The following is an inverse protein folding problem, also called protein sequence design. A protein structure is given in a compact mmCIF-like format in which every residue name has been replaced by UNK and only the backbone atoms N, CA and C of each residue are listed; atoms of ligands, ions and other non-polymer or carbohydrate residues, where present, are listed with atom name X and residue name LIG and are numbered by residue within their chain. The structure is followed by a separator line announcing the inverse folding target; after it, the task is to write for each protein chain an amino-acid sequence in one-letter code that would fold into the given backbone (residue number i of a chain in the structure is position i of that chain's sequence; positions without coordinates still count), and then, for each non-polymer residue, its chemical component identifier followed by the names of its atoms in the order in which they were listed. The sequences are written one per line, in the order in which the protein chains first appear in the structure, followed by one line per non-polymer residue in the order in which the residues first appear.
data_IF_532918818922
#
_entry.id   IF_532918818922
#
_cell.length_a   1.000
_cell.length_b   1.000
_cell.length_c   1.000
_cell.angle_alpha   90.00
_cell.angle_beta   90.00
_cell.angle_gamma   90.00
#
_symmetry.space_group_name_H-M   'P 1'
#
loop_
_entity.id
_entity.type
_entity.pdbx_description
1 polymer ?
#
# COMPACT_ATOMS: atom_id res chain seq x y z
N UNK A 1 -8.31 15.52 41.63
CA UNK A 1 -8.51 16.84 41.73
C UNK A 1 -7.37 17.65 41.15
N UNK A 2 -7.19 17.89 39.54
CA UNK A 2 -5.85 18.47 39.51
C UNK A 2 -6.92 20.10 38.86
N UNK A 3 -6.62 21.00 39.25
CA UNK A 3 -6.36 22.62 38.84
C UNK A 3 -5.50 22.36 37.54
N UNK A 4 -5.65 23.35 36.33
CA UNK A 4 -4.76 22.95 35.35
C UNK A 4 -3.93 24.37 35.32
N UNK A 5 -2.44 23.47 34.82
CA UNK A 5 -1.62 24.77 34.12
C UNK A 5 -2.06 25.30 32.99
N UNK A 6 -2.20 27.15 33.87
CA UNK A 6 -2.55 27.97 32.43
C UNK A 6 -0.99 28.26 31.52
N UNK A 7 -1.22 27.67 30.56
CA UNK A 7 -0.42 28.53 29.44
C UNK A 7 -0.27 29.76 29.82
N UNK A 8 1.29 30.48 29.93
CA UNK A 8 1.20 31.55 29.51
C UNK A 8 1.55 32.13 28.00
N UNK A 9 -0.34 32.91 27.40
CA UNK A 9 -0.14 33.17 26.17
C UNK A 9 0.93 34.32 26.33
N UNK A 10 1.51 35.06 25.61
CA UNK A 10 2.32 36.43 25.41
C UNK A 10 0.96 37.37 25.27
N UNK A 11 1.22 38.61 25.80
CA UNK A 11 0.64 39.86 25.14
C UNK A 11 0.02 40.26 24.02
N UNK A 12 1.50 39.92 22.75
CA UNK A 12 0.70 40.23 21.86
C UNK A 12 0.20 39.33 20.84
N UNK A 13 0.07 37.89 21.42
CA UNK A 13 -0.72 36.85 20.62
C UNK A 13 -2.37 37.23 21.49
N UNK A 14 -3.00 37.56 22.19
CA UNK A 14 -3.97 37.98 22.38
C UNK A 14 -4.80 39.23 22.12
N UNK A 15 -3.97 39.77 21.31
CA UNK A 15 -4.46 41.25 20.75
C UNK A 15 -4.74 41.26 19.02
N UNK A 16 -4.34 39.63 18.29
CA UNK A 16 -4.48 39.77 17.07
C UNK A 16 -5.73 38.69 16.50
N UNK A 17 -6.75 40.34 16.63
CA UNK A 17 -7.97 40.01 15.95
C UNK A 17 -8.16 40.27 14.89
N UNK A 18 -7.22 40.29 13.80
CA UNK A 18 -7.03 40.94 12.18
C UNK A 18 -6.27 40.42 11.40
N UNK A 19 -6.40 39.44 10.01
CA UNK A 19 -6.13 38.97 9.14
C UNK A 19 -5.34 39.88 8.61
N UNK A 20 -3.77 39.40 9.26
CA UNK A 20 -2.57 39.57 8.08
C UNK A 20 -1.57 38.55 9.49
N UNK A 21 -0.93 38.07 8.48
CA UNK A 21 0.48 37.01 9.26
C UNK A 21 1.27 38.04 10.07
N UNK A 22 1.63 37.84 11.36
CA UNK A 22 3.02 38.02 12.12
C UNK A 22 3.70 36.79 12.71
N UNK A 23 5.13 36.89 12.56
CA UNK A 23 6.12 36.27 12.76
C UNK A 23 6.26 36.89 14.50
N UNK A 24 6.12 35.64 15.17
CA UNK A 24 6.21 36.12 16.79
C UNK A 24 7.95 35.69 17.23
N UNK A 25 9.19 36.53 17.27
CA UNK A 25 10.28 35.91 17.55
C UNK A 25 10.30 35.54 18.96
N UNK A 26 9.33 35.97 20.02
CA UNK A 26 9.63 35.46 21.23
C UNK A 26 9.74 34.04 21.61
N UNK A 27 8.44 33.00 20.68
CA UNK A 27 8.45 32.00 20.72
C UNK A 27 8.77 30.54 19.72
N UNK A 28 9.70 31.34 18.85
CA UNK A 28 10.21 30.51 17.97
C UNK A 28 8.96 29.60 17.45
N UNK A 29 7.75 29.57 17.54
CA UNK A 29 6.49 29.00 16.60
C UNK A 29 6.17 29.17 15.61
N UNK A 30 5.85 28.84 14.33
CA UNK A 30 4.89 29.02 13.46
C UNK A 30 3.88 29.11 14.05
N UNK A 31 3.00 30.54 13.99
CA UNK A 31 1.37 30.56 14.21
C UNK A 31 1.04 29.35 13.70
N UNK A 32 0.15 28.77 14.70
CA UNK A 32 -0.74 27.34 14.58
C UNK A 32 -1.58 27.85 13.39
N UNK A 33 -1.88 27.06 12.20
CA UNK A 33 -2.91 26.98 11.38
C UNK A 33 -4.15 27.01 12.71
N UNK A 34 -4.26 28.36 12.83
CA UNK A 34 -6.07 28.75 12.99
C UNK A 34 -6.73 28.02 11.80
N UNK A 35 -7.01 27.04 10.99
CA UNK A 35 -7.88 26.82 10.36
C UNK A 35 -9.02 26.36 11.37
N UNK A 36 -9.81 27.71 11.37
CA UNK A 36 -11.13 27.55 12.04
C UNK A 36 -11.83 26.70 11.97
N UNK A 37 -12.17 26.06 12.50
CA UNK A 37 -13.66 25.40 13.48
C UNK A 37 -14.50 24.67 12.33
N UNK A 38 -13.96 24.31 11.33
CA UNK A 38 -15.04 23.59 10.37
C UNK A 38 -14.21 21.90 10.27
N UNK A 39 -14.79 21.05 10.80
CA UNK A 39 -14.93 20.00 10.59
C UNK A 39 -15.11 20.04 9.06
N UNK A 40 -14.05 19.12 8.16
CA UNK A 40 -14.01 19.40 6.74
C UNK A 40 -14.43 18.33 6.72
N UNK A 41 -15.20 18.06 5.44
CA UNK A 41 -15.47 16.69 4.91
C UNK A 41 -14.50 15.75 4.02
N UNK A 42 -14.18 14.55 3.96
CA UNK A 42 -15.22 13.45 4.50
C UNK A 42 -14.90 13.07 5.98
N UNK A 43 -13.35 13.10 6.43
CA UNK A 43 -13.09 12.41 7.70
C UNK A 43 -13.45 12.93 8.81
N UNK A 44 -14.30 13.68 9.03
CA UNK A 44 -15.24 13.95 10.32
C UNK A 44 -16.05 13.85 10.26
N UNK A 45 -17.08 13.27 9.42
CA UNK A 45 -17.77 12.29 9.30
C UNK A 45 -17.91 10.78 9.52
N UNK A 46 -16.62 10.06 8.93
CA UNK A 46 -16.28 9.02 8.50
C UNK A 46 -15.53 8.67 9.84
N UNK A 47 -14.90 9.83 10.70
CA UNK A 47 -14.23 9.30 11.93
C UNK A 47 -15.18 9.27 13.21
N UNK A 48 -16.48 9.31 12.65
CA UNK A 48 -17.48 9.65 14.17
C UNK A 48 -17.73 7.79 14.62
N UNK A 49 -16.81 6.64 14.04
CA UNK A 49 -16.96 5.44 14.96
C UNK A 49 -16.27 4.78 14.30
N UNK A 50 -15.72 3.76 14.65
CA UNK A 50 -14.64 2.77 13.76
C UNK A 50 -15.33 2.15 12.76
N UNK A 51 -16.57 1.77 12.66
CA UNK A 51 -17.39 1.07 11.95
C UNK A 51 -17.61 1.63 10.61
N UNK A 52 -17.49 2.85 10.49
CA UNK A 52 -17.98 3.92 9.84
C UNK A 52 -16.57 4.32 8.99
N UNK A 53 -15.49 4.24 10.02
CA UNK A 53 -14.05 4.97 8.85
C UNK A 53 -13.64 3.48 8.16
N UNK A 54 -13.91 2.06 9.36
CA UNK A 54 -13.35 0.67 8.74
C UNK A 54 -14.66 0.80 7.10
N UNK A 55 -15.51 1.38 7.41
CA UNK A 55 -16.45 1.36 5.87
C UNK A 55 -16.52 2.09 4.82
N UNK A 56 -15.62 3.25 5.11
CA UNK A 56 -14.68 4.23 4.17
C UNK A 56 -13.67 3.67 3.80
N UNK A 57 -12.59 3.64 4.90
CA UNK A 57 -11.21 3.73 4.82
C UNK A 57 -10.94 1.93 4.48
N UNK A 58 -10.77 1.46 5.01
CA UNK A 58 -10.71 0.26 5.54
C UNK A 58 -9.89 -0.10 6.68
N UNK A 59 -9.86 0.61 7.24
CA UNK A 59 -9.13 0.99 8.75
C UNK A 59 -9.78 2.13 9.25
N UNK A 60 -9.44 1.15 10.86
CA UNK A 60 -10.22 1.82 12.13
C UNK A 60 -9.66 3.36 12.04
N UNK A 61 -10.06 4.48 13.28
CA UNK A 61 -9.68 5.40 13.62
C UNK A 61 -8.27 5.49 13.64
N UNK A 62 -7.77 4.74 14.97
CA UNK A 62 -6.78 4.73 15.16
C UNK A 62 -5.61 4.56 14.30
N UNK A 63 -5.72 3.17 13.21
CA UNK A 63 -4.85 3.05 12.24
C UNK A 63 -4.51 4.04 10.97
N UNK A 64 -5.81 4.86 10.90
CA UNK A 64 -5.89 6.03 9.61
C UNK A 64 -4.94 7.38 10.63
N UNK A 65 -5.35 7.14 12.12
CA UNK A 65 -4.60 7.95 12.44
C UNK A 65 -2.57 7.79 12.61
N UNK A 66 -2.52 6.72 12.66
CA UNK A 66 -1.20 6.26 12.71
C UNK A 66 -0.73 6.31 11.21
N UNK A 67 -1.11 5.92 10.40
CA UNK A 67 -1.05 6.25 9.03
C UNK A 67 -0.69 7.90 8.57
N UNK A 68 -1.57 8.31 9.12
CA UNK A 68 -0.95 10.25 8.73
C UNK A 68 0.17 10.58 9.40
N UNK A 69 0.08 10.44 10.86
CA UNK A 69 1.53 10.72 11.67
C UNK A 69 2.52 9.87 11.05
N UNK A 70 2.61 9.49 9.99
CA UNK A 70 3.75 8.65 8.96
C UNK A 70 4.04 9.32 7.96
N UNK A 71 2.86 10.48 7.30
CA UNK A 71 3.01 11.08 6.51
C UNK A 71 2.44 12.67 6.30
N UNK A 72 2.15 12.75 7.66
CA UNK A 72 1.97 14.83 8.35
C UNK A 72 2.76 15.43 6.98
N UNK A 73 3.96 15.41 7.85
CA UNK A 73 4.66 16.83 7.29
C UNK A 73 4.28 16.79 5.69
N UNK A 74 4.66 15.82 4.86
CA UNK A 74 4.73 15.76 3.64
C UNK A 74 3.27 16.26 3.10
N UNK A 75 2.63 15.85 3.88
CA UNK A 75 1.20 16.12 3.59
C UNK A 75 0.65 17.73 3.93
N UNK A 76 1.28 17.97 4.08
CA UNK A 76 1.27 19.83 4.97
C UNK A 76 1.98 20.51 3.82
N UNK A 77 3.25 19.87 3.71
CA UNK A 77 3.69 20.73 2.90
C UNK A 77 2.92 20.67 0.82
N UNK A 78 2.60 19.15 0.83
CA UNK A 78 2.06 19.82 -0.48
C UNK A 78 0.60 20.52 -0.42
N UNK A 79 0.07 20.63 0.17
CA UNK A 79 -1.17 21.71 0.48
C UNK A 79 -0.35 22.99 0.81
N UNK A 80 0.65 23.08 1.15
CA UNK A 80 0.88 24.56 1.75
C UNK A 80 1.58 24.90 -0.33
N UNK A 81 2.07 24.00 -0.79
CA UNK A 81 2.39 24.35 -2.54
C UNK A 81 1.55 24.61 -3.15
N UNK A 82 0.38 24.14 -2.99
CA UNK A 82 -0.78 24.35 -4.21
C UNK A 82 -1.09 25.14 -3.62
N UNK A 83 -1.41 25.66 -2.60
CA UNK A 83 -1.92 27.14 -1.76
C UNK A 83 -1.03 28.38 -2.05
N UNK A 84 0.11 28.24 -3.15
CA UNK A 84 0.69 29.20 -3.07
C UNK A 84 0.63 29.26 -4.95
N UNK A 85 0.65 28.59 -5.14
CA UNK A 85 0.45 28.40 -7.25
C UNK A 85 -0.81 28.95 -7.00
N UNK A 86 -1.67 28.58 -6.92
CA UNK A 86 -3.22 29.27 -6.95
C UNK A 86 -3.82 30.08 -6.30
N UNK A 87 -3.44 31.28 -6.06
CA UNK A 87 -3.33 32.72 -5.41
C UNK A 87 -4.47 33.34 -6.22
N UNK A 88 -4.93 33.24 -7.27
CA UNK A 88 -5.95 33.94 -8.31
C UNK A 88 -7.22 32.89 -8.61
N UNK A 89 -7.35 32.22 -7.81
CA UNK A 89 -8.77 31.81 -8.46
C UNK A 89 -9.71 31.56 -6.81
N UNK A 90 -10.83 32.46 -7.07
CA UNK A 90 -12.08 32.07 -6.42
C UNK A 90 -12.11 30.77 -6.67
N UNK A 91 -13.17 30.07 -5.66
CA UNK A 91 -12.92 28.94 -6.11
C UNK A 91 -12.83 27.55 -6.06
N UNK A 92 -11.91 26.74 -5.35
CA UNK A 92 -11.91 25.22 -4.99
C UNK A 92 -11.40 25.51 -3.49
N UNK A 93 -12.49 24.47 -3.01
CA UNK A 93 -12.71 23.81 -2.03
C UNK A 93 -11.24 23.07 -1.56
N UNK A 94 -10.44 23.68 -0.61
CA UNK A 94 -9.13 22.66 -0.06
C UNK A 94 -9.83 22.01 0.77
N UNK A 95 -9.25 20.74 0.31
CA UNK A 95 -9.08 19.49 1.40
C UNK A 95 -8.13 19.12 2.40
N UNK A 96 -8.14 19.51 3.50
CA UNK A 96 -7.32 19.10 4.54
C UNK A 96 -6.31 18.12 4.37
N UNK A 97 -5.09 17.72 5.20
CA UNK A 97 -4.07 17.29 4.66
C UNK A 97 -4.95 15.46 4.74
N UNK A 98 -5.61 15.12 6.29
CA UNK A 98 -6.39 14.75 6.39
C UNK A 98 -7.26 14.23 5.46
N UNK A 99 -7.82 14.81 5.35
CA UNK A 99 -9.03 14.37 4.09
C UNK A 99 -8.18 13.75 2.76
N UNK A 100 -7.02 14.59 2.24
CA UNK A 100 -6.26 13.67 1.30
C UNK A 100 -6.29 12.38 1.33
N UNK A 101 -5.59 12.19 2.24
CA UNK A 101 -5.24 10.37 2.93
C UNK A 101 -6.58 10.08 3.34
N UNK A 102 -7.90 10.13 3.48
CA UNK A 102 -9.06 9.63 3.70
C UNK A 102 -9.65 9.55 2.54
N UNK A 103 -9.85 10.34 1.45
CA UNK A 103 -10.03 10.10 0.25
C UNK A 103 -9.41 9.26 -0.68
N UNK A 104 -8.01 9.79 -0.31
CA UNK A 104 -6.98 8.20 -1.13
C UNK A 104 -7.45 6.74 -0.72
N UNK A 105 -7.43 6.28 0.45
CA UNK A 105 -7.98 5.44 1.31
C UNK A 105 -8.99 4.72 0.63
N UNK A 106 -10.33 6.03 0.40
CA UNK A 106 -11.15 6.00 -0.08
C UNK A 106 -11.50 5.60 -1.52
N UNK A 107 -10.10 6.12 -2.24
CA UNK A 107 -10.04 5.31 -3.56
C UNK A 107 -9.32 4.08 -3.87
N UNK A 108 -8.45 3.69 -2.62
CA UNK A 108 -7.52 2.09 -3.05
C UNK A 108 -8.24 1.31 -2.55
N UNK A 109 -9.52 1.57 -1.82
CA UNK A 109 -10.72 0.64 -1.04
C UNK A 109 -11.44 0.24 -2.24
N UNK A 110 -12.33 1.01 -2.42
CA UNK A 110 -13.48 0.72 -3.46
C UNK A 110 -13.30 1.14 -4.69
N UNK A 111 -11.95 1.76 -5.40
CA UNK A 111 -11.52 2.28 -6.82
C UNK A 111 -12.47 2.83 -7.77
N UNK A 112 -13.68 3.54 -7.07
CA UNK A 112 -14.20 4.88 -6.95
C UNK A 112 -13.24 5.36 -8.75
N UNK A 113 -14.34 5.82 -9.52
CA UNK A 113 -14.04 6.52 -10.72
C UNK A 113 -13.17 7.84 -10.63
N UNK A 114 -12.32 8.87 -10.40
CA UNK A 114 -12.06 9.71 -10.47
C UNK A 114 -13.17 10.98 -10.50
N UNK A 115 -14.01 10.91 -11.48
CA UNK A 115 -15.53 11.50 -12.08
C UNK A 115 -16.61 11.47 -10.72
N UNK A 116 -16.56 10.33 -9.86
CA UNK A 116 -17.22 9.87 -9.02
C UNK A 116 -16.68 10.62 -7.67
N UNK A 117 -14.98 10.71 -7.43
CA UNK A 117 -15.13 11.48 -5.77
C UNK A 117 -14.85 12.73 -6.45
N UNK A 118 -14.75 13.25 -7.92
CA UNK A 118 -15.02 14.57 -8.16
C UNK A 118 -16.36 15.07 -7.80
N UNK A 119 -17.36 14.32 -8.03
CA UNK A 119 -19.18 14.97 -8.03
C UNK A 119 -19.13 15.12 -6.34
N UNK A 120 -18.74 13.58 -5.92
CA UNK A 120 -18.61 14.09 -4.34
C UNK A 120 -17.95 15.05 -3.61
N UNK A 121 -17.28 15.79 -4.29
CA UNK A 121 -16.00 16.31 -3.84
C UNK A 121 -17.05 17.69 -4.03
N UNK A 122 -17.46 18.00 -4.66
CA UNK A 122 -17.69 19.16 -5.43
C UNK A 122 -16.02 20.07 -6.10
N UNK A 123 -15.55 18.67 -6.85
CA UNK A 123 -13.86 18.82 -7.25
C UNK A 123 -13.95 18.64 -8.85
N UNK A 124 -12.87 19.54 -9.04
CA UNK A 124 -12.47 19.20 -10.99
C UNK A 124 -11.88 17.84 -11.08
N UNK A 125 -12.35 16.51 -11.81
CA UNK A 125 -11.64 15.56 -12.35
C UNK A 125 -10.20 15.56 -12.33
N UNK A 126 -9.69 16.39 -13.03
CA UNK A 126 -8.27 16.49 -13.16
C UNK A 126 -7.53 17.14 -11.91
N UNK A 127 -8.38 18.06 -10.86
CA UNK A 127 -7.83 17.72 -9.24
C UNK A 127 -7.64 16.76 -8.62
N UNK A 128 -8.76 15.53 -8.56
CA UNK A 128 -8.83 14.56 -8.18
C UNK A 128 -7.99 13.42 -8.32
N UNK A 129 -7.43 13.37 -9.98
CA UNK A 129 -6.42 12.61 -10.59
C UNK A 129 -4.90 12.79 -9.92
N UNK A 130 -4.96 14.74 -10.30
CA UNK A 130 -3.53 15.44 -9.31
C UNK A 130 -2.96 14.75 -8.03
N UNK A 131 -4.30 14.75 -7.05
CA UNK A 131 -4.17 14.53 -5.49
C UNK A 131 -4.33 13.08 -5.21
N UNK A 132 -4.54 12.02 -6.17
CA UNK A 132 -4.96 10.83 -5.82
C UNK A 132 -3.22 10.39 -6.16
N UNK A 133 -2.71 11.03 -7.30
CA UNK A 133 -1.52 10.53 -7.94
C UNK A 133 -0.03 11.25 -6.96
N UNK A 134 -0.01 12.09 -6.06
CA UNK A 134 0.37 12.58 -5.30
C UNK A 134 0.61 12.33 -3.81
N UNK A 135 -0.65 12.12 -3.55
CA UNK A 135 -1.12 11.26 -2.16
C UNK A 135 -0.19 10.12 -2.10
N UNK A 136 -0.75 9.23 -2.98
CA UNK A 136 -0.34 7.94 -3.35
C UNK A 136 1.54 7.84 -3.45
N UNK A 137 2.03 8.83 -4.08
CA UNK A 137 3.75 9.16 -4.26
C UNK A 137 4.11 9.81 -2.39
N UNK A 138 3.75 10.20 -1.86
CA UNK A 138 3.29 10.08 -0.26
C UNK A 138 3.88 9.34 0.50
N UNK A 139 2.56 8.69 0.54
CA UNK A 139 2.01 7.01 0.99
C UNK A 139 3.33 6.27 0.71
N UNK A 140 3.78 6.23 -0.39
CA UNK A 140 4.66 5.51 -0.61
C UNK A 140 6.28 5.58 -0.40
N UNK A 141 6.59 7.01 -0.12
CA UNK A 141 8.02 7.76 0.38
C UNK A 141 7.68 7.67 1.56
N UNK A 142 6.70 7.83 2.21
CA UNK A 142 6.42 7.80 4.22
C UNK A 142 6.20 5.89 4.44
N UNK A 143 5.51 5.83 3.97
CA UNK A 143 4.72 4.57 4.85
C UNK A 143 5.40 3.19 3.86
N UNK A 144 5.67 3.20 2.69
CA UNK A 144 6.17 1.76 2.65
C UNK A 144 7.40 0.96 3.13
N UNK A 145 8.54 2.49 3.31
CA UNK A 145 9.79 1.88 4.20
C UNK A 145 9.14 1.22 5.16
N UNK A 146 8.54 1.83 6.47
CA UNK A 146 8.52 1.58 7.30
C UNK A 146 7.72 0.40 7.71
N UNK A 147 6.57 -0.05 6.90
CA UNK A 147 5.73 -0.81 7.28
C UNK A 147 6.77 -2.42 6.18
N UNK A 148 7.58 -2.05 5.11
CA UNK A 148 7.98 -3.24 4.32
C UNK A 148 9.59 -3.65 5.05
N UNK A 149 9.99 -4.77 5.59
CA UNK A 149 10.85 -5.12 6.20
C UNK A 149 11.90 -5.68 5.20
N UNK A 150 12.82 -5.32 4.80
CA UNK A 150 13.58 -5.41 3.41
C UNK A 150 14.65 -7.25 4.39
N UNK A 151 14.52 -7.82 3.32
CA UNK A 151 15.24 -9.16 4.16
C UNK A 151 16.74 -9.09 4.47
N UNK A 152 17.34 -7.82 4.17
CA UNK A 152 18.64 -8.10 4.67
C UNK A 152 18.69 -7.30 6.18
N UNK A 153 17.29 -6.70 6.66
CA UNK A 153 16.80 -6.70 7.67
C UNK A 153 16.13 -7.96 8.70
N UNK A 154 16.32 -9.54 8.09
CA UNK A 154 15.56 -10.39 8.66
C UNK A 154 16.66 -10.88 9.51
N UNK A 155 17.76 -11.14 9.06
CA UNK A 155 18.65 -11.98 9.57
C UNK A 155 19.37 -10.81 11.29
N UNK A 156 19.15 -10.21 11.56
CA UNK A 156 19.09 -9.03 12.51
C UNK A 156 18.14 -9.41 13.69
N UNK A 157 16.77 -9.71 13.02
CA UNK A 157 15.81 -9.80 13.73
C UNK A 157 15.25 -11.42 14.75
N UNK A 158 15.19 -11.78 15.32
CA UNK A 158 14.36 -12.82 15.84
C UNK A 158 12.91 -13.03 14.71
N UNK A 159 13.04 -13.97 13.50
CA UNK A 159 11.92 -14.24 12.51
C UNK A 159 11.55 -15.29 13.44
N UNK A 160 10.78 -15.61 13.10
CA UNK A 160 10.16 -17.25 13.42
C UNK A 160 10.56 -17.94 12.27
N UNK A 161 10.55 -18.85 12.01
CA UNK A 161 10.85 -19.88 10.65
C UNK A 161 9.52 -20.70 10.79
N UNK A 162 9.07 -21.17 9.41
CA UNK A 162 8.64 -22.83 9.05
C UNK A 162 8.85 -23.54 9.28
N UNK A 163 8.61 -24.91 8.58
CA UNK A 163 8.48 -26.28 9.11
C UNK A 163 10.00 -26.82 9.75
N UNK A 164 11.32 -25.74 8.97
CA UNK A 164 12.54 -26.00 9.39
C UNK A 164 12.91 -25.00 9.76
N UNK A 165 13.82 -24.50 10.58
CA UNK A 165 14.86 -23.55 10.81
C UNK A 165 15.15 -22.57 9.96
N UNK A 166 15.76 -22.68 8.72
CA UNK A 166 16.19 -22.55 7.59
C UNK A 166 15.28 -21.85 6.95
N UNK A 167 14.08 -22.27 7.37
CA UNK A 167 13.03 -21.70 6.57
C UNK A 167 12.24 -20.16 6.76
N UNK A 168 12.67 -19.41 6.34
CA UNK A 168 12.39 -18.02 6.86
C UNK A 168 11.48 -17.10 6.43
N UNK A 169 11.17 -17.32 4.74
CA UNK A 169 10.20 -16.52 4.13
C UNK A 169 9.78 -17.39 3.00
N UNK A 170 8.49 -16.79 2.54
CA UNK A 170 7.20 -17.35 1.73
C UNK A 170 7.12 -16.68 0.39
N UNK A 171 7.10 -16.97 -0.71
CA UNK A 171 6.97 -16.23 -2.01
C UNK A 171 6.10 -16.39 -2.74
N UNK A 172 4.50 -15.96 -2.88
CA UNK A 172 3.73 -15.95 -3.78
C UNK A 172 3.71 -14.73 -4.73
N UNK A 173 3.32 -15.15 -6.53
CA UNK A 173 2.95 -14.29 -7.04
C UNK A 173 1.22 -14.02 -7.25
N UNK A 174 0.96 -12.68 -6.99
CA UNK A 174 -0.29 -12.18 -6.99
C UNK A 174 -0.48 -11.75 -8.59
N UNK A 175 -1.64 -11.53 -8.90
CA UNK A 175 -1.97 -11.06 -10.12
C UNK A 175 -3.47 -9.67 -10.34
N UNK A 176 -3.07 -8.65 -11.32
CA UNK A 176 -3.97 -7.86 -10.98
C UNK A 176 -4.32 -8.06 -12.54
N UNK A 177 -5.53 -7.87 -12.81
CA UNK A 177 -6.45 -8.02 -13.95
C UNK A 177 -6.81 -6.74 -14.92
N UNK A 178 -6.39 -6.83 -15.97
CA UNK A 178 -6.23 -6.22 -16.92
C UNK A 178 -7.14 -6.03 -18.18
N UNK A 179 -7.67 -4.81 -18.77
CA UNK A 179 -8.60 -5.04 -19.72
C UNK A 179 -7.51 -5.75 -21.06
N UNK A 180 -8.35 -6.39 -22.45
CA UNK A 180 -7.61 -6.81 -23.23
C UNK A 180 -6.86 -5.97 -23.85
N UNK A 181 -5.31 -6.01 -24.32
CA UNK A 181 -4.63 -5.34 -24.92
C UNK A 181 -5.13 -5.27 -26.61
N UNK A 182 -5.17 -4.35 -27.06
CA UNK A 182 -4.63 -3.48 -28.30
C UNK A 182 -3.89 -4.54 -29.55
N UNK A 183 -3.28 -4.87 -29.46
CA UNK A 183 -2.00 -5.52 -30.09
C UNK A 183 -1.76 -6.90 -29.70
N UNK A 184 -0.73 -7.68 -30.69
CA UNK A 184 -0.80 -9.45 -30.51
C UNK A 184 0.07 -9.95 -29.64
N UNK A 185 0.92 -9.01 -29.59
CA UNK A 185 2.36 -9.05 -28.60
C UNK A 185 2.17 -8.96 -27.47
N UNK A 186 1.15 -7.18 -27.20
CA UNK A 186 1.18 -7.42 -25.96
C UNK A 186 0.14 -8.83 -25.34
N UNK A 187 -0.65 -8.94 -26.01
CA UNK A 187 -2.10 -9.99 -25.63
C UNK A 187 -1.09 -11.35 -24.80
N UNK A 188 -0.14 -11.50 -25.65
CA UNK A 188 0.46 -12.42 -25.69
C UNK A 188 1.31 -11.96 -24.35
N UNK A 189 1.97 -11.06 -24.28
CA UNK A 189 2.47 -11.19 -23.39
C UNK A 189 2.12 -10.66 -21.82
N UNK A 190 1.07 -10.18 -22.06
CA UNK A 190 0.19 -10.05 -20.56
C UNK A 190 -0.56 -11.63 -20.64
N UNK A 191 -0.81 -12.49 -21.15
CA UNK A 191 -2.00 -13.63 -21.46
C UNK A 191 -1.39 -14.31 -19.67
N UNK A 192 -2.62 -14.49 -19.13
CA UNK A 192 -2.81 -15.07 -17.68
C UNK A 192 -4.27 -15.46 -17.76
N UNK A 193 -3.96 -17.06 -18.25
CA UNK A 193 -5.53 -18.01 -18.41
C UNK A 193 -6.05 -17.94 -16.76
N UNK A 194 -6.07 -17.63 -15.95
CA UNK A 194 -6.26 -17.21 -14.37
C UNK A 194 -6.87 -16.24 -14.16
N UNK A 195 -6.89 -15.45 -14.77
CA UNK A 195 -7.42 -13.77 -14.35
C UNK A 195 -9.01 -13.46 -15.28
N UNK A 196 -9.28 -13.23 -14.47
CA UNK A 196 -11.12 -13.01 -15.25
C UNK A 196 -10.99 -12.35 -17.00
N UNK A 197 -10.29 -11.72 -17.60
CA UNK A 197 -9.89 -11.39 -18.53
C UNK A 197 -8.89 -11.99 -19.20
N UNK A 198 -8.19 -12.86 -19.18
CA UNK A 198 -7.27 -14.01 -19.57
C UNK A 198 -5.67 -12.75 -19.72
N UNK A 199 -5.91 -11.62 -19.27
CA UNK A 199 -4.87 -11.10 -18.87
C UNK A 199 -4.24 -9.98 -17.94
N UNK A 200 -2.70 -10.22 -17.59
CA UNK A 200 -2.90 -9.36 -16.15
C UNK A 200 -1.79 -9.17 -16.00
N UNK A 201 -1.21 -8.63 -15.09
CA UNK A 201 0.07 -7.78 -14.67
C UNK A 201 0.26 -8.52 -13.15
N UNK A 202 1.80 -9.22 -13.33
CA UNK A 202 2.29 -10.03 -12.05
C UNK A 202 2.92 -9.40 -10.88
N UNK A 203 2.66 -9.78 -9.64
CA UNK A 203 3.68 -9.30 -9.13
C UNK A 203 4.30 -9.88 -7.50
N UNK A 204 5.38 -10.07 -7.53
CA UNK A 204 5.52 -10.79 -6.57
C UNK A 204 5.78 -10.20 -5.17
N UNK A 205 5.26 -11.64 -4.21
CA UNK A 205 5.31 -10.76 -2.87
C UNK A 205 6.25 -11.94 -1.92
N UNK A 206 7.19 -11.83 -1.15
CA UNK A 206 7.65 -11.95 -0.17
C UNK A 206 6.90 -11.70 1.59
N UNK A 207 6.99 -12.50 2.26
CA UNK A 207 6.52 -12.69 3.63
C UNK A 207 7.27 -13.18 4.83
N UNK A 208 7.48 -12.66 5.61
CA UNK A 208 7.76 -13.82 6.95
C UNK A 208 6.40 -14.75 7.45
N UNK A 209 6.81 -15.62 8.30
CA UNK A 209 5.41 -16.67 9.09
C UNK A 209 4.63 -15.88 10.25
N UNK A 210 4.73 -14.33 10.22
CA UNK A 210 4.52 -13.32 10.80
C UNK A 210 2.81 -12.77 9.60
N UNK A 211 3.06 -13.01 9.13
CA UNK A 211 2.45 -12.17 8.19
C UNK A 211 3.18 -10.79 7.67
N UNK A 212 4.30 -10.43 8.13
CA UNK A 212 4.93 -9.63 7.47
C UNK A 212 5.54 -9.39 6.51
N UNK A 213 5.08 -8.57 5.19
CA UNK A 213 5.55 -8.18 3.83
C UNK A 213 7.22 -7.59 4.17
N UNK A 214 7.74 -8.77 3.30
CA UNK A 214 9.19 -8.35 3.04
C UNK A 214 10.34 -7.38 2.32
N UNK A 215 9.33 -8.04 1.11
CA UNK A 215 9.85 -7.39 0.04
C UNK A 215 8.29 -7.66 -1.31
N UNK A 216 8.44 -6.87 -1.94
CA UNK A 216 7.27 -6.74 -2.96
C UNK A 216 8.02 -6.37 -4.26
N UNK A 217 7.72 -7.01 -5.81
CA UNK A 217 8.90 -6.81 -6.58
C UNK A 217 7.81 -5.91 -7.34
N UNK A 218 8.63 -5.07 -8.50
CA UNK A 218 8.22 -4.28 -9.61
C UNK A 218 6.90 -5.61 -10.50
N UNK A 219 6.32 -4.90 -11.15
CA UNK A 219 5.52 -5.44 -12.14
C UNK A 219 5.95 -5.89 -13.57
N UNK A 220 5.30 -7.23 -13.53
CA UNK A 220 5.55 -8.22 -14.58
C UNK A 220 4.27 -8.28 -15.43
N UNK A 221 5.06 -8.65 -16.99
CA UNK A 221 3.64 -9.36 -17.46
C UNK A 221 3.38 -10.57 -17.15
N UNK A 222 1.90 -10.39 -17.63
CA UNK A 222 1.40 -11.81 -17.00
C UNK A 222 1.93 -13.16 -17.42
N UNK A 223 2.23 -13.28 -18.24
CA UNK A 223 3.07 -14.38 -19.22
C UNK A 223 4.25 -15.36 -18.19
N UNK A 224 4.93 -13.64 -17.57
CA UNK A 224 6.10 -14.32 -17.10
C UNK A 224 6.37 -15.35 -16.26
N UNK A 225 6.81 -16.23 -15.84
CA UNK A 225 7.21 -17.55 -15.21
C UNK A 225 7.53 -17.02 -13.56
N UNK A 226 6.35 -17.42 -12.55
CA UNK A 226 6.76 -16.90 -11.15
C UNK A 226 8.70 -17.47 -10.71
N UNK A 227 8.92 -18.32 -11.21
CA UNK A 227 10.46 -18.34 -11.29
C UNK A 227 11.56 -17.59 -11.60
N UNK A 228 10.97 -16.94 -12.90
CA UNK A 228 11.53 -15.56 -13.31
C UNK A 228 11.35 -14.43 -12.71
N UNK A 229 10.14 -14.24 -12.14
CA UNK A 229 10.30 -13.17 -11.11
C UNK A 229 11.28 -13.12 -10.16
N UNK A 230 10.94 -14.41 -9.58
CA UNK A 230 11.97 -14.52 -8.10
C UNK A 230 13.22 -14.06 -8.75
N UNK A 231 13.77 -14.34 -9.58
CA UNK A 231 15.60 -14.15 -10.43
C UNK A 231 15.71 -13.16 -10.55
N UNK A 232 14.25 -11.65 -11.25
CA UNK A 232 14.70 -10.65 -11.45
C UNK A 232 14.27 -9.85 -10.68
N UNK A 233 13.58 -10.10 -9.43
CA UNK A 233 12.88 -9.23 -8.44
C UNK A 233 13.73 -8.61 -7.24
N UNK A 234 14.77 -9.51 -7.56
CA UNK A 234 16.29 -8.91 -6.67
C UNK A 234 16.22 -9.44 -5.34
N UNK A 235 15.35 -10.33 -5.02
CA UNK A 235 14.67 -10.66 -3.50
C UNK A 235 16.05 -11.80 -3.42
N UNK A 236 16.54 -12.53 -4.09
CA UNK A 236 17.77 -13.54 -3.96
C UNK A 236 18.68 -12.81 -3.30
N UNK A 237 19.15 -11.61 -3.96
CA UNK A 237 20.41 -10.82 -3.82
C UNK A 237 20.69 -10.34 -1.95
N UNK A 238 19.42 -10.57 -1.68
CA UNK A 238 19.17 -9.67 -0.42
C UNK A 238 18.93 -10.81 0.80
N UNK A 239 18.85 -12.22 0.42
CA UNK A 239 18.92 -13.30 1.09
C UNK A 239 20.14 -14.13 1.56
N UNK A 240 20.54 -14.72 2.92
CA UNK A 240 21.53 -15.31 2.92
C UNK A 240 21.67 -16.57 2.53
N UNK A 241 22.59 -17.01 2.21
CA UNK A 241 22.72 -18.28 1.84
C UNK A 241 22.11 -19.33 2.82
N UNK A 242 21.78 -19.39 4.19
CA UNK A 242 21.61 -19.76 4.76
C UNK A 242 19.52 -19.93 5.40
N UNK A 243 19.28 -19.13 4.41
CA UNK A 243 17.76 -18.86 4.39
C UNK A 243 17.31 -19.46 3.41
N UNK A 244 16.07 -20.56 3.20
CA UNK A 244 15.38 -21.32 2.75
C UNK A 244 13.69 -20.31 2.60
N UNK A 245 13.42 -20.27 1.16
CA UNK A 245 12.84 -19.58 0.95
C UNK A 245 11.45 -20.37 0.56
N UNK A 246 10.19 -20.28 1.19
CA UNK A 246 8.68 -21.65 1.03
C UNK A 246 8.26 -20.52 -0.70
N UNK A 247 8.29 -21.58 -1.97
CA UNK A 247 7.34 -21.37 -2.85
C UNK A 247 6.23 -22.43 -2.88
N UNK A 248 5.28 -21.93 -4.43
CA UNK A 248 4.34 -22.94 -5.30
C UNK A 248 5.61 -23.48 -6.03
N UNK A 249 4.56 -24.63 -6.86
CA UNK A 249 5.17 -25.64 -7.75
C UNK A 249 5.84 -24.72 -9.13
N UNK A 250 5.27 -23.90 -9.06
CA UNK A 250 5.81 -22.84 -10.42
C UNK A 250 7.64 -22.28 -9.93
N UNK A 251 8.21 -22.00 -8.70
CA UNK A 251 9.67 -21.99 -8.40
C UNK A 251 10.32 -22.96 -8.43
N UNK A 252 9.33 -24.93 -9.16
CA UNK A 252 10.58 -25.62 -8.77
C UNK A 252 11.95 -25.28 -9.70
N UNK A 253 12.82 -25.28 -9.39
CA UNK A 253 14.35 -25.12 -10.02
C UNK A 253 15.21 -24.13 -9.50
N UNK A 254 15.01 -23.74 -8.62
CA UNK A 254 15.46 -22.49 -7.61
C UNK A 254 16.16 -23.73 -6.57
N UNK A 255 17.00 -23.12 -6.38
CA UNK A 255 17.93 -23.85 -5.31
C UNK A 255 17.64 -23.59 -3.82
N UNK A 256 17.57 -22.03 -3.68
CA UNK A 256 16.73 -21.73 -2.45
C UNK A 256 15.48 -21.34 -2.11
N UNK A 257 14.68 -22.55 -2.52
CA UNK A 257 13.63 -22.16 -2.73
C UNK A 257 12.88 -23.26 -2.53
N UNK A 258 12.16 -23.72 -1.33
CA UNK A 258 11.53 -25.41 -1.05
C UNK A 258 10.21 -25.11 -1.40
N UNK A 259 9.83 -26.58 -2.48
CA UNK A 259 8.81 -26.44 -3.12
C UNK A 259 7.76 -28.08 -2.73
N UNK A 260 6.33 -28.13 -2.58
CA UNK A 260 5.67 -29.44 -2.80
C UNK A 260 5.95 -30.36 -4.08
N UNK A 261 6.27 -31.55 -3.55
CA UNK A 261 6.75 -32.78 -4.16
C UNK A 261 6.23 -33.03 -4.58
N UNK A 262 6.72 -32.87 -6.12
CA UNK A 262 5.51 -33.69 -7.53
C UNK A 262 5.62 -35.18 -7.30
N UNK A 263 4.26 -35.58 -7.38
CA UNK A 263 3.99 -36.77 -8.11
C UNK A 263 5.09 -37.50 -9.20
N UNK A 264 5.32 -38.40 -8.65
CA UNK A 264 6.14 -39.12 -9.90
C UNK A 264 5.80 -39.64 -10.65
N UNK A 265 5.93 -39.88 -12.12
CA UNK A 265 5.43 -40.33 -13.49
C UNK A 265 5.22 -42.07 -12.75
N UNK A 266 4.07 -42.21 -12.95
CA UNK A 266 3.89 -44.01 -12.95
C UNK A 266 3.42 -44.39 -11.23
N UNK A 267 3.81 -43.54 -10.31
CA UNK A 267 4.13 -43.73 -8.56
C UNK A 267 3.02 -42.80 -8.02
N UNK A 268 2.72 -43.40 -6.85
CA UNK A 268 1.83 -42.64 -6.10
C UNK A 268 2.97 -41.66 -4.94
N UNK A 269 2.60 -40.72 -4.35
CA UNK A 269 3.19 -40.03 -3.48
C UNK A 269 3.59 -40.74 -2.36
N UNK A 270 4.45 -41.48 -1.65
CA UNK A 270 4.60 -41.83 -0.44
C UNK A 270 3.61 -40.86 0.82
N UNK A 271 3.77 -41.76 1.79
CA UNK A 271 3.19 -41.14 3.45
C UNK A 271 4.10 -39.64 3.27
N UNK A 272 5.65 -39.78 3.63
CA UNK A 272 6.31 -38.99 4.03
C UNK A 272 6.57 -37.85 2.71
N UNK A 273 6.24 -37.91 1.42
CA UNK A 273 5.74 -37.14 0.59
C UNK A 273 4.31 -36.52 0.97
N UNK A 274 3.68 -37.32 1.06
CA UNK A 274 2.62 -36.01 1.66
C UNK A 274 1.97 -35.29 2.49
N UNK A 275 3.24 -36.25 3.63
CA UNK A 275 3.16 -35.15 5.18
C UNK A 275 4.18 -33.68 4.83
N UNK A 276 4.99 -34.11 4.31
CA UNK A 276 5.67 -32.86 3.83
C UNK A 276 5.26 -31.97 2.93
N UNK A 277 4.57 -32.19 2.12
CA UNK A 277 3.41 -31.19 1.13
C UNK A 277 2.19 -30.72 2.04
N UNK A 278 2.07 -31.11 3.34
CA UNK A 278 1.14 -31.05 4.23
C UNK A 278 1.60 -29.64 4.77
N UNK A 279 2.99 -30.26 5.35
CA UNK A 279 3.40 -29.52 6.44
C UNK A 279 4.04 -28.00 5.34
N UNK A 280 4.70 -28.12 3.85
CA UNK A 280 4.61 -26.91 2.80
C UNK A 280 3.37 -26.01 2.83
N UNK A 281 3.05 -26.72 2.49
CA UNK A 281 1.03 -26.12 1.90
C UNK A 281 0.52 -25.33 3.27
N UNK A 282 0.43 -25.71 4.21
CA UNK A 282 -0.10 -25.70 5.68
C UNK A 282 1.06 -23.60 5.46
N UNK A 283 2.02 -23.68 5.37
CA UNK A 283 3.19 -22.83 5.98
C UNK A 283 2.38 -21.59 4.95
N UNK A 284 2.51 -21.87 3.76
CA UNK A 284 1.76 -21.23 2.28
C UNK A 284 0.53 -20.14 2.42
N UNK A 285 -0.23 -20.86 3.70
CA UNK A 285 -1.18 -19.89 3.76
C UNK A 285 -1.58 -19.28 4.60
N UNK A 286 0.10 -18.31 5.04
CA UNK A 286 0.31 -17.21 5.51
C UNK A 286 0.54 -15.93 4.72
N UNK A 287 1.15 -16.37 3.08
CA UNK A 287 1.44 -15.49 1.66
C UNK A 287 0.14 -15.67 0.84
N UNK A 288 -1.06 -16.56 0.54
CA UNK A 288 -2.26 -16.69 0.63
C UNK A 288 -3.11 -15.76 0.93
N UNK A 289 -3.21 -15.67 2.69
CA UNK A 289 -3.87 -14.95 3.32
C UNK A 289 -3.86 -13.50 2.98
N UNK A 290 -2.28 -12.97 2.17
CA UNK A 290 -1.97 -11.30 2.39
C UNK A 290 -2.60 -11.21 0.73
N UNK A 291 -2.22 -11.94 0.13
CA UNK A 291 -2.84 -12.17 -1.03
C UNK A 291 -4.38 -11.57 -1.34
N UNK A 292 -5.18 -12.47 -0.43
CA UNK A 292 -6.24 -12.49 -0.22
C UNK A 292 -6.87 -11.13 0.18
N UNK A 293 -6.13 -10.75 1.53
CA UNK A 293 -6.65 -9.44 2.30
C UNK A 293 -6.01 -8.03 1.08
N UNK A 294 -5.17 -8.73 0.30
CA UNK A 294 -4.64 -7.56 -0.91
C UNK A 294 -5.96 -7.32 -1.93
N UNK A 295 -6.55 -8.00 -2.13
CA UNK A 295 -7.40 -8.30 -3.28
C UNK A 295 -9.07 -7.66 -2.68
N UNK A 296 -9.22 -7.92 -1.28
CA UNK A 296 -10.32 -7.08 -0.78
C UNK A 296 -10.36 -5.63 -1.54
N UNK A 297 -9.38 -5.12 -1.35
CA UNK A 297 -8.77 -3.39 -1.80
C UNK A 297 -9.27 -3.23 -3.45
N UNK A 298 -10.51 -3.14 -4.05
CA UNK A 298 -11.46 -2.65 -5.24
C UNK A 298 -9.80 -2.39 -6.18
N UNK A 299 -8.89 -1.31 -5.86
CA UNK A 299 -7.82 -1.40 -6.72
C UNK A 299 -7.08 -2.45 -7.26
N UNK A 300 -7.28 -3.68 -6.51
CA UNK A 300 -5.75 -5.01 -6.45
C UNK A 300 -7.12 -6.03 -7.12
N UNK A 301 -7.75 -5.83 -6.95
CA UNK A 301 -8.95 -6.93 -6.79
C UNK A 301 -9.79 -6.98 -7.90
N UNK A 302 -9.93 -5.66 -8.38
CA UNK A 302 -10.58 -5.23 -9.98
C UNK A 302 -10.12 -5.39 -11.09
N UNK A 303 -10.43 -5.03 -12.05
CA UNK A 303 -9.79 -4.62 -13.42
C UNK A 303 -8.98 -3.34 -13.53
N UNK A 304 -7.82 -3.56 -13.58
CA UNK A 304 -7.11 -2.08 -13.97
C UNK A 304 -7.34 -1.09 -14.84
N UNK A 305 -7.82 -0.01 -14.28
CA UNK A 305 -8.13 0.83 -15.51
C UNK A 305 -7.44 2.15 -15.72
N UNK A 306 -6.31 2.12 -15.68
CA UNK A 306 -4.75 2.95 -16.14
C UNK A 306 -4.83 2.71 -17.56
N UNK A 307 -3.15 2.77 -18.31
CA UNK A 307 -3.18 3.01 -19.08
C UNK A 307 -1.54 1.56 -18.78
N UNK A 308 -1.81 0.91 -20.03
CA UNK A 308 -1.06 -0.44 -19.59
C UNK A 308 0.50 0.10 -19.87
N UNK A 309 0.83 1.14 -20.45
CA UNK A 309 2.64 2.09 -20.32
C UNK A 309 3.14 2.65 -18.90
N UNK A 310 1.85 2.81 -18.20
CA UNK A 310 1.92 3.04 -16.76
C UNK A 310 2.27 2.08 -15.40
N UNK A 311 2.21 1.01 -16.16
CA UNK A 311 2.32 -0.06 -15.15
C UNK A 311 3.32 -0.17 -14.00
N UNK A 312 4.71 0.42 -14.51
CA UNK A 312 5.49 0.70 -13.45
C UNK A 312 5.66 1.91 -12.76
N UNK A 313 4.51 2.10 -12.84
CA UNK A 313 3.92 3.12 -11.61
C UNK A 313 2.84 2.57 -10.32
N UNK A 314 2.64 1.40 -10.81
CA UNK A 314 2.06 0.62 -10.05
C UNK A 314 2.97 0.00 -8.52
N UNK A 315 4.45 0.16 -8.40
CA UNK A 315 4.84 -0.44 -8.00
C UNK A 315 5.63 0.86 -6.74
#
# INVERSE_FOLDING_TARGET
MFSPQTEWICSECQSATTTRRKYCTNCHSMLTWACAGSEQRPWSEWSRSNESCIQHTGHDIEQVQELYSMCEQSLINYCSHRNKEHTDSTITPYLSPMNLLAVTLWYLKYYHSERYIATELNLGRSTVNYLLSEVINILHSCVYRELISFPADIAKRRTPHGPEQNHKLIVDSTVIAIPEPYDSEQRKAYNHAKSPTNYAIKVQIACDFRHRIVHVSECYQGSVHDITVLRDSGLLEHVEDSVQIIGDKGYIGEEYVVTPRKKPHGCELTNEDKNFNREINSARAAIENINQRLKTYANLGSIYRGAIDDFHKIT
#
